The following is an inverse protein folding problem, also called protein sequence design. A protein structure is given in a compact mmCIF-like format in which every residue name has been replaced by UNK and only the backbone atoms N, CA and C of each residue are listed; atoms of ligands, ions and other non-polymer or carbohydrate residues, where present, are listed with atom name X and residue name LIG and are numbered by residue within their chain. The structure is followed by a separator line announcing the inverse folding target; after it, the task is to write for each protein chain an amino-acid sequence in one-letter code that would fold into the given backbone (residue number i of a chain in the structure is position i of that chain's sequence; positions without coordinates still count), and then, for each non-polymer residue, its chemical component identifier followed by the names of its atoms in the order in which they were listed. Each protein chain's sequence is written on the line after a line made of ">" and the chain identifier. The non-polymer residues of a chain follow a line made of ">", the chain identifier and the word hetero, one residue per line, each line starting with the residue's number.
data_IF_077002820336
#
_entry.id   IF_077002820336
#
_cell.length_a   1.000
_cell.length_b   1.000
_cell.length_c   1.000
_cell.angle_alpha   90.00
_cell.angle_beta   90.00
_cell.angle_gamma   90.00
#
_symmetry.space_group_name_H-M   'P 1'
#
loop_
_entity.id
_entity.type
_entity.pdbx_description
1 polymer ?
#
# COMPACT_ATOMS: atom_id res chain seq x y z
N UNK A 1 8.33 -14.11 2.64
CA UNK A 1 9.67 -14.65 3.11
C UNK A 1 9.77 -15.74 3.44
N UNK A 2 10.63 -16.18 2.03
CA UNK A 2 11.32 -17.83 2.82
C UNK A 2 12.71 -17.72 3.26
N UNK A 3 13.05 -18.74 3.75
CA UNK A 3 14.46 -18.78 4.56
C UNK A 3 14.76 -20.38 4.04
N UNK A 4 15.95 -20.48 3.84
CA UNK A 4 16.43 -21.78 4.46
C UNK A 4 17.33 -22.45 5.10
N UNK A 5 17.04 -23.58 5.49
CA UNK A 5 17.99 -24.05 6.89
C UNK A 5 18.88 -24.98 7.11
N UNK A 6 19.79 -25.12 7.54
CA UNK A 6 21.00 -25.39 7.60
C UNK A 6 21.15 -27.32 6.76
N UNK A 7 19.85 -27.72 6.61
CA UNK A 7 19.39 -29.04 6.40
C UNK A 7 19.61 -28.91 5.04
N UNK A 8 19.30 -27.85 4.11
CA UNK A 8 18.75 -26.91 2.71
C UNK A 8 16.86 -27.30 3.00
N UNK A 9 16.34 -27.52 3.67
CA UNK A 9 14.82 -27.51 3.77
C UNK A 9 14.55 -26.00 3.85
N UNK A 10 13.35 -25.47 2.42
CA UNK A 10 12.84 -24.25 2.69
C UNK A 10 11.22 -24.15 3.66
N UNK A 11 11.21 -23.02 4.13
CA UNK A 11 10.07 -22.73 4.87
C UNK A 11 9.48 -21.69 4.50
N UNK A 12 7.91 -21.04 4.40
CA UNK A 12 7.21 -19.54 4.34
C UNK A 12 7.18 -18.99 5.58
N UNK A 13 8.20 -17.86 5.78
CA UNK A 13 7.41 -17.17 6.88
C UNK A 13 6.60 -16.16 7.07
N UNK A 14 5.87 -16.26 8.25
CA UNK A 14 5.02 -14.81 8.82
C UNK A 14 5.51 -14.41 9.86
N UNK A 15 5.99 -13.08 9.78
CA UNK A 15 6.54 -12.29 11.12
C UNK A 15 5.20 -12.23 12.67
N UNK A 16 5.23 -12.70 13.22
CA UNK A 16 4.57 -12.76 14.75
C UNK A 16 4.60 -11.18 15.49
N UNK A 17 3.16 -11.22 15.25
CA UNK A 17 2.86 -9.57 15.98
C UNK A 17 2.94 -8.54 15.39
N UNK A 18 2.75 -8.53 13.99
CA UNK A 18 3.12 -7.56 12.96
C UNK A 18 2.48 -7.64 12.11
N UNK A 19 1.76 -6.38 11.71
CA UNK A 19 0.89 -6.27 10.34
C UNK A 19 1.53 -4.92 9.39
N UNK A 20 2.44 -5.18 8.46
CA UNK A 20 2.46 -3.85 7.46
C UNK A 20 1.60 -3.32 6.41
N UNK A 21 0.69 -2.12 6.26
CA UNK A 21 0.13 -2.14 5.29
C UNK A 21 0.38 -2.99 3.48
N UNK A 22 -0.12 -3.10 2.68
CA UNK A 22 -0.45 -4.37 1.35
C UNK A 22 0.33 -3.49 0.91
N UNK A 23 1.07 -3.50 -0.17
CA UNK A 23 1.48 -3.32 -1.48
C UNK A 23 0.54 -3.52 -2.75
N UNK A 24 0.14 -3.63 -2.53
CA UNK A 24 -1.56 -3.54 -4.07
C UNK A 24 -2.61 -2.57 -3.05
N UNK A 25 -2.56 -1.58 -4.04
CA UNK A 25 -3.82 -0.35 -3.34
C UNK A 25 -5.20 -0.84 -3.44
N UNK A 26 -5.86 -1.64 -3.96
CA UNK A 26 -6.81 -2.15 -4.20
C UNK A 26 -6.64 -3.23 -2.85
N UNK A 27 -5.95 -3.42 -1.95
CA UNK A 27 -5.79 -4.34 -0.74
C UNK A 27 -5.64 -3.47 0.26
N UNK A 28 -5.24 -2.66 0.20
CA UNK A 28 -4.64 -1.48 1.42
C UNK A 28 -6.36 -0.99 1.80
N UNK A 29 -6.43 -0.72 2.89
CA UNK A 29 -7.53 -0.71 3.92
C UNK A 29 -7.65 0.02 4.94
N UNK A 30 -7.43 1.68 5.14
CA UNK A 30 -7.02 2.43 5.96
C UNK A 30 -7.58 2.10 7.41
N UNK A 31 -8.62 1.55 7.32
CA UNK A 31 -9.59 1.49 8.68
C UNK A 31 -9.04 0.15 9.19
N UNK A 32 -8.07 -0.52 8.97
CA UNK A 32 -7.08 -1.39 9.54
C UNK A 32 -6.18 -0.68 10.50
N UNK A 33 -5.82 1.05 9.96
CA UNK A 33 -4.40 1.39 10.50
C UNK A 33 -5.49 2.50 11.80
N UNK A 34 -4.99 2.85 13.02
CA UNK A 34 -5.63 3.72 13.86
C UNK A 34 -4.63 5.24 13.15
N UNK A 35 -5.71 6.41 12.94
CA UNK A 35 -5.42 7.35 12.84
C UNK A 35 -5.30 7.91 11.17
N UNK A 36 -5.91 6.72 10.74
CA UNK A 36 -5.33 7.30 9.03
C UNK A 36 -7.23 6.85 8.69
N UNK A 37 -7.53 8.07 7.78
CA UNK A 37 -9.08 7.98 7.64
C UNK A 37 -9.06 7.31 6.49
N UNK A 38 -10.24 6.62 6.18
CA UNK A 38 -10.73 5.78 4.97
C UNK A 38 -11.45 6.73 3.89
N UNK A 39 -10.22 6.88 3.38
CA UNK A 39 -9.81 7.91 2.06
C UNK A 39 -8.69 8.00 1.50
N UNK A 40 -9.06 8.27 0.24
CA UNK A 40 -8.18 8.17 -1.02
C UNK A 40 -6.49 8.37 -0.43
N UNK A 41 -6.44 9.54 -0.03
CA UNK A 41 -5.11 10.20 1.28
C UNK A 41 -4.47 9.27 1.96
N UNK A 42 -5.24 8.75 2.65
CA UNK A 42 -5.10 7.61 3.66
C UNK A 42 -4.35 6.60 3.09
N UNK A 43 -5.28 6.01 2.14
CA UNK A 43 -5.03 4.30 1.11
C UNK A 43 -4.02 5.02 0.81
N UNK A 44 -3.46 5.78 -0.05
CA UNK A 44 -2.29 6.04 -1.02
C UNK A 44 -0.84 6.08 -0.13
N UNK A 45 -0.81 6.74 1.07
CA UNK A 45 -0.34 7.08 2.60
C UNK A 45 -0.05 5.13 3.03
N UNK A 46 -0.72 4.88 3.24
CA UNK A 46 -0.49 3.11 2.88
C UNK A 46 -0.19 2.46 2.34
N UNK A 47 -0.34 2.66 1.31
CA UNK A 47 0.34 1.44 0.19
C UNK A 47 1.90 2.12 -0.33
N UNK A 48 2.20 3.22 -0.04
CA UNK A 48 3.33 3.89 0.13
C UNK A 48 4.43 3.16 1.35
N UNK A 49 3.39 3.10 2.18
CA UNK A 49 4.34 2.26 3.58
C UNK A 49 4.29 0.89 3.57
N UNK A 50 3.59 0.41 2.32
CA UNK A 50 3.81 -0.72 2.48
C UNK A 50 5.09 -1.11 1.53
N UNK A 51 5.20 -0.58 0.45
CA UNK A 51 6.22 -0.21 -0.55
C UNK A 51 7.47 -0.26 0.04
N UNK A 52 7.95 1.12 1.38
CA UNK A 52 8.78 1.25 2.37
C UNK A 52 9.07 0.11 3.07
N UNK A 53 8.05 -0.51 3.97
CA UNK A 53 8.24 -1.93 4.63
C UNK A 53 8.96 -3.14 4.45
N UNK A 54 8.60 -3.33 2.21
CA UNK A 54 8.40 -4.22 1.85
C UNK A 54 10.01 -4.23 1.10
N UNK A 55 10.25 -2.77 1.01
CA UNK A 55 12.00 -2.65 0.82
C UNK A 55 13.18 -2.55 2.41
N UNK A 56 12.36 -1.94 3.10
CA UNK A 56 13.29 -2.07 4.35
C UNK A 56 13.34 -3.59 4.58
N UNK A 57 12.47 -4.64 4.57
CA UNK A 57 12.76 -5.89 4.90
C UNK A 57 13.54 -6.59 3.76
N UNK A 58 13.30 -6.23 2.41
CA UNK A 58 14.57 -6.82 1.71
C UNK A 58 16.23 -6.45 2.07
N UNK A 59 16.45 -4.98 2.25
CA UNK A 59 17.83 -4.34 2.61
C UNK A 59 17.91 -4.78 3.70
N UNK A 60 17.34 -5.45 4.85
CA UNK A 60 17.47 -5.55 6.21
C UNK A 60 17.32 -7.14 6.21
N UNK A 61 17.60 -8.22 5.55
CA UNK A 61 17.04 -9.54 5.98
C UNK A 61 17.81 -10.13 4.23
N UNK A 62 17.55 -9.83 2.92
CA UNK A 62 18.05 -10.59 1.39
C UNK A 62 19.21 -10.44 2.21
N UNK A 63 19.38 -12.16 1.62
CA UNK A 63 21.02 -12.92 1.33
C UNK A 63 21.32 -12.86 3.00
N UNK A 64 20.69 -12.30 3.83
CA UNK A 64 21.64 -12.53 5.17
C UNK A 64 21.53 -13.87 5.97
N UNK A 65 22.06 -14.14 6.88
CA UNK A 65 21.87 -15.09 7.71
C UNK A 65 21.23 -14.51 9.40
N UNK A 66 20.32 -14.92 9.58
CA UNK A 66 19.52 -14.47 10.40
C UNK A 66 18.92 -15.42 11.85
N UNK A 67 18.63 -14.85 12.90
CA UNK A 67 18.66 -16.40 13.53
C UNK A 67 16.71 -15.86 13.64
N UNK A 68 16.02 -16.75 13.58
CA UNK A 68 14.63 -17.50 14.02
C UNK A 68 14.32 -17.83 15.08
N UNK A 69 12.89 -17.42 16.00
CA UNK A 69 12.50 -17.82 17.36
C UNK A 69 11.60 -17.46 17.17
N UNK A 70 10.60 -19.31 17.47
CA UNK A 70 9.25 -18.89 17.90
C UNK A 70 8.61 -18.57 19.17
N UNK A 71 7.72 -18.24 19.53
CA UNK A 71 6.94 -18.11 20.43
C UNK A 71 6.70 -19.39 21.38
N UNK A 72 6.59 -19.20 22.45
CA UNK A 72 6.49 -20.49 23.78
C UNK A 72 4.21 -20.18 23.85
N UNK A 73 4.24 -19.57 23.49
CA UNK A 73 2.52 -18.93 23.37
C UNK A 73 1.86 -18.87 22.47
N UNK A 74 2.15 -18.45 21.07
CA UNK A 74 2.04 -18.38 20.20
C UNK A 74 1.85 -19.74 19.41
N UNK A 75 0.93 -20.13 18.80
CA UNK A 75 0.97 -21.29 17.27
C UNK A 75 2.22 -21.20 16.73
N UNK A 76 2.68 -22.18 16.48
CA UNK A 76 4.33 -22.65 15.59
C UNK A 76 3.52 -22.31 13.89
N UNK A 77 2.36 -22.26 13.71
CA UNK A 77 2.25 -22.08 12.66
C UNK A 77 0.31 -21.23 12.23
N UNK A 78 0.58 -20.07 11.33
CA UNK A 78 -0.36 -19.54 11.15
C UNK A 78 -1.47 -20.59 10.49
N UNK A 79 -2.97 -20.08 10.34
CA UNK A 79 -4.11 -20.96 9.58
C UNK A 79 -3.63 -21.15 7.94
N UNK A 80 -2.54 -20.53 7.91
CA UNK A 80 -1.98 -20.54 6.04
C UNK A 80 -1.07 -22.08 6.18
N UNK A 81 -0.83 -21.96 6.99
CA UNK A 81 0.98 -22.90 6.95
C UNK A 81 1.82 -22.11 7.28
N UNK A 82 2.21 -21.02 7.08
CA UNK A 82 2.91 -20.11 7.43
C UNK A 82 3.57 -20.41 8.77
N UNK A 83 5.57 -20.48 8.84
CA UNK A 83 5.87 -20.84 10.12
C UNK A 83 5.59 -19.34 11.18
N UNK A 84 5.57 -19.19 12.30
CA UNK A 84 5.25 -17.57 13.00
C UNK A 84 6.03 -17.40 13.84
N UNK A 85 7.31 -16.37 13.60
CA UNK A 85 8.29 -16.23 14.02
C UNK A 85 8.81 -14.75 14.30
N UNK A 86 9.56 -14.47 15.32
CA UNK A 86 10.47 -13.26 15.62
C UNK A 86 11.64 -13.84 14.47
N UNK A 87 12.48 -12.41 14.02
CA UNK A 87 13.09 -12.71 13.68
C UNK A 87 14.52 -11.93 13.97
N UNK A 88 15.43 -12.05 14.23
CA UNK A 88 17.22 -11.53 14.82
C UNK A 88 18.07 -11.04 14.01
N UNK A 89 18.24 -10.20 13.40
CA UNK A 89 19.61 -9.49 12.81
C UNK A 89 20.60 -8.86 13.95
N UNK A 90 21.77 -9.26 14.38
CA UNK A 90 22.56 -8.91 14.54
C UNK A 90 22.25 -8.77 16.78
N UNK A 91 20.93 -9.84 16.60
CA UNK A 91 20.61 -9.94 18.39
C UNK A 91 19.70 -8.70 18.28
N UNK A 92 18.73 -7.73 17.47
CA UNK A 92 18.32 -7.24 17.33
C UNK A 92 16.88 -8.04 16.57
N UNK A 93 15.64 -7.40 17.52
CA UNK A 93 14.17 -8.10 16.98
C UNK A 93 13.47 -7.14 15.56
N UNK A 94 13.81 -7.68 14.82
CA UNK A 94 13.39 -7.28 12.96
C UNK A 94 12.18 -6.76 13.21
N UNK A 95 11.12 -7.62 13.99
CA UNK A 95 9.45 -7.65 14.46
C UNK A 95 8.95 -6.51 15.26
N UNK A 96 10.01 -6.35 16.14
CA UNK A 96 9.94 -5.37 17.04
C UNK A 96 10.46 -3.82 16.16
N UNK A 97 11.43 -3.97 15.10
CA UNK A 97 11.98 -3.18 14.99
C UNK A 97 11.24 -2.08 13.56
N UNK A 98 10.35 -2.88 13.26
CA UNK A 98 8.89 -2.48 12.41
C UNK A 98 8.25 -1.77 12.79
N UNK A 99 7.91 -1.63 13.85
CA UNK A 99 7.02 -1.15 15.00
C UNK A 99 7.43 0.41 15.47
N UNK A 100 8.64 0.02 15.96
CA UNK A 100 9.61 1.14 16.54
C UNK A 100 9.92 2.48 15.32
N UNK A 101 10.01 2.00 13.79
CA UNK A 101 10.34 2.60 12.93
C UNK A 101 9.14 3.29 12.10
N UNK A 102 8.11 2.03 12.40
CA UNK A 102 6.43 2.90 12.02
C UNK A 102 6.33 2.46 11.10
N UNK A 103 6.76 0.97 10.75
CA UNK A 103 6.56 0.24 8.88
C UNK A 103 5.34 -0.24 9.31
N UNK A 104 4.84 -0.95 10.76
CA UNK A 104 3.65 -1.84 10.54
C UNK A 104 3.10 -1.16 12.15
N UNK A 105 1.42 -2.03 12.09
CA UNK A 105 0.92 -2.13 13.34
C UNK A 105 1.31 -3.44 13.84
N UNK A 106 0.86 -3.39 14.87
CA UNK A 106 0.85 -4.54 16.07
C UNK A 106 -0.82 -5.36 15.57
N UNK A 107 -0.22 -6.61 15.07
CA UNK A 107 -1.11 -7.77 15.07
C UNK A 107 -1.67 -8.13 16.12
N UNK A 108 -3.03 -7.90 16.26
CA UNK A 108 -3.82 -8.27 17.63
C UNK A 108 -3.88 -9.86 17.11
N UNK A 109 -3.58 -10.19 18.18
CA UNK A 109 -2.38 -11.85 18.50
C UNK A 109 -1.90 -11.73 20.51
N UNK A 110 -2.28 -13.27 20.32
CA UNK A 110 -1.48 -13.54 21.69
C UNK A 110 0.12 -14.19 21.69
N UNK A 111 0.75 -13.72 22.05
CA UNK A 111 1.62 -13.87 22.37
C UNK A 111 2.77 -12.92 23.35
N UNK A 112 4.04 -13.58 23.77
CA UNK A 112 4.63 -13.81 25.04
C UNK A 112 5.68 -12.63 24.89
N UNK A 113 5.60 -11.67 23.91
CA UNK A 113 6.68 -10.16 23.83
C UNK A 113 5.64 -9.52 23.45
N UNK A 114 4.13 -9.47 23.85
CA UNK A 114 2.94 -8.46 23.19
C UNK A 114 3.21 -6.83 23.95
N UNK A 115 3.50 -7.15 25.05
CA UNK A 115 3.75 -5.76 26.05
C UNK A 115 4.83 -4.93 25.28
N UNK A 116 5.85 -5.29 24.80
CA UNK A 116 7.11 -4.76 24.63
C UNK A 116 6.79 -4.21 22.88
N UNK A 117 5.95 -5.02 22.06
CA UNK A 117 5.76 -4.64 20.93
C UNK A 117 4.44 -3.23 21.07
N UNK A 118 3.68 -3.72 21.93
CA UNK A 118 2.72 -2.32 22.40
C UNK A 118 3.13 -1.44 22.69
N UNK A 119 4.04 -1.67 23.36
CA UNK A 119 5.06 0.14 24.12
C UNK A 119 6.09 0.66 22.43
N UNK A 120 6.22 -0.02 21.53
CA UNK A 120 7.35 -0.47 20.78
C UNK A 120 6.02 1.18 19.51
N UNK A 121 5.26 0.35 19.23
CA UNK A 121 3.97 0.91 18.48
C UNK A 121 3.78 2.19 18.86
N UNK A 122 3.29 2.77 20.25
CA UNK A 122 2.74 3.17 21.03
C UNK A 122 3.35 4.74 21.15
N UNK A 123 4.89 4.28 21.42
CA UNK A 123 5.78 5.33 21.18
C UNK A 123 6.04 6.18 19.39
N UNK A 124 6.11 4.98 18.67
CA UNK A 124 5.56 5.46 16.99
C UNK A 124 4.52 6.62 16.29
N UNK A 125 3.44 5.91 17.12
CA UNK A 125 2.39 6.76 17.12
C UNK A 125 2.76 8.10 17.70
N UNK A 126 3.30 8.22 18.94
CA UNK A 126 3.07 9.49 19.61
C UNK A 126 4.22 10.06 18.83
N UNK A 127 5.05 9.66 18.35
CA UNK A 127 6.01 10.59 17.59
C UNK A 127 6.14 10.90 16.31
N UNK A 128 4.78 10.47 15.53
CA UNK A 128 4.75 10.22 14.01
C UNK A 128 5.63 9.93 13.66
N UNK A 129 5.73 8.72 13.48
CA UNK A 129 7.30 8.27 13.50
C UNK A 129 6.23 7.35 12.01
N UNK A 130 7.29 7.20 10.93
CA UNK A 130 6.75 6.04 9.79
C UNK A 130 5.51 6.56 9.42
N UNK A 131 4.97 5.40 9.08
CA UNK A 131 3.27 5.50 8.98
C UNK A 131 2.26 6.19 9.57
N UNK A 132 2.91 6.78 10.63
CA UNK A 132 2.13 7.29 11.78
C UNK A 132 2.03 8.79 11.33
N UNK A 133 3.16 9.18 10.41
CA UNK A 133 3.04 10.58 10.11
C UNK A 133 2.22 10.69 9.12
N UNK A 134 1.15 11.37 9.51
CA UNK A 134 0.00 11.27 8.53
C UNK A 134 -0.88 12.44 8.82
N UNK A 135 -0.43 13.42 7.55
CA UNK A 135 -1.17 14.54 7.73
C UNK A 135 -2.55 15.01 6.08
N UNK A 136 -3.46 15.01 6.69
CA UNK A 136 -4.31 15.00 5.64
C UNK A 136 -4.40 16.53 4.82
N UNK A 137 -3.78 17.84 5.37
CA UNK A 137 -3.24 18.76 5.08
C UNK A 137 -2.18 18.89 3.96
N UNK A 138 -1.62 17.75 4.18
CA UNK A 138 -0.23 17.66 3.26
C UNK A 138 -0.70 17.02 1.74
N UNK A 139 -1.63 15.88 1.99
CA UNK A 139 -2.34 15.02 1.01
C UNK A 139 -3.08 15.63 0.53
N UNK A 140 -3.27 17.43 0.24
CA UNK A 140 -3.71 18.15 -0.58
C UNK A 140 -3.30 17.55 -1.95
N UNK A 141 -3.79 17.23 -3.45
CA UNK A 141 -2.56 16.96 -4.47
C UNK A 141 -2.12 18.07 -4.53
N UNK A 142 -0.78 18.30 -4.75
CA UNK A 142 -0.31 19.92 -5.37
C UNK A 142 -0.86 20.41 -6.37
N UNK A 143 -1.39 21.35 -6.17
CA UNK A 143 -1.91 21.35 -8.02
C UNK A 143 -1.17 21.79 -8.56
N UNK A 144 -0.54 20.80 -9.57
CA UNK A 144 0.56 21.32 -10.35
C UNK A 144 1.15 22.14 -10.92
N UNK A 145 2.13 22.81 -10.30
CA UNK A 145 2.03 24.29 -10.79
C UNK A 145 2.36 24.67 -11.90
N UNK A 146 0.90 25.19 -11.54
CA UNK A 146 0.36 26.26 -13.59
C UNK A 146 1.53 26.66 -13.91
N UNK A 147 1.94 26.08 -14.81
CA UNK A 147 3.00 26.43 -15.81
C UNK A 147 2.58 27.95 -15.89
N UNK A 148 3.02 29.47 -16.13
CA UNK A 148 2.55 30.52 -16.10
C UNK A 148 3.05 30.23 -17.60
N UNK A 149 1.88 29.82 -18.48
CA UNK A 149 1.94 30.46 -20.37
C UNK A 149 1.60 31.53 -19.99
N UNK A 150 2.48 32.82 -20.28
CA UNK A 150 1.79 33.62 -21.06
C UNK A 150 2.14 32.77 -22.26
N UNK A 151 0.87 33.02 -23.17
CA UNK A 151 0.86 32.81 -24.85
C UNK A 151 -0.59 32.58 -25.17
N UNK A 152 -1.65 32.70 -25.37
CA UNK A 152 -2.15 33.08 -26.53
C UNK A 152 -2.50 31.36 -27.84
N UNK A 153 -3.84 30.90 -27.57
CA UNK A 153 -4.47 30.06 -28.17
C UNK A 153 -4.05 29.16 -29.25
N UNK A 154 -4.70 27.89 -29.65
CA UNK A 154 -6.35 27.54 -29.83
C UNK A 154 -6.59 26.39 -28.64
N UNK A 155 -8.01 26.57 -28.78
CA UNK A 155 -9.04 25.26 -28.44
C UNK A 155 -8.73 24.22 -30.40
N UNK A 156 -8.07 23.82 -29.47
CA UNK A 156 -8.32 22.01 -30.41
C UNK A 156 -9.05 21.15 -29.44
N UNK A 157 -10.59 21.38 -29.38
CA UNK A 157 -11.47 20.65 -28.46
C UNK A 157 -11.05 19.01 -29.23
N UNK A 158 -10.65 17.92 -28.47
CA UNK A 158 -11.30 16.47 -28.69
C UNK A 158 -12.75 16.48 -28.85
N UNK A 159 -12.99 16.48 -30.06
CA UNK A 159 -14.73 16.29 -30.38
C UNK A 159 -15.17 15.13 -29.93
N UNK A 160 -15.45 15.16 -28.90
CA UNK A 160 -16.33 14.15 -28.19
C UNK A 160 -17.38 13.99 -28.59
N UNK A 161 -17.82 12.65 -29.33
CA UNK A 161 -19.19 11.85 -29.71
C UNK A 161 -20.34 12.45 -28.39
N UNK A 162 -21.65 12.67 -28.99
CA UNK A 162 -22.19 13.42 -28.37
C UNK A 162 -23.05 12.30 -27.33
N UNK A 163 -23.16 11.81 -26.13
CA UNK A 163 -23.79 10.84 -25.04
C UNK A 163 -25.16 10.25 -25.86
N UNK A 164 -24.63 8.80 -25.66
CA UNK A 164 -25.82 7.86 -26.69
C UNK A 164 -27.06 7.72 -25.44
N UNK A 165 -28.01 7.61 -26.44
CA UNK A 165 -29.45 8.00 -25.75
C UNK A 165 -29.98 7.00 -24.55
N UNK A 166 -28.76 5.65 -24.16
CA UNK A 166 -29.08 4.63 -22.75
C UNK A 166 -28.01 5.65 -22.01
N UNK A 167 -27.08 6.69 -22.40
CA UNK A 167 -26.12 7.51 -21.10
C UNK A 167 -25.15 6.86 -20.91
N UNK A 168 -24.48 6.23 -21.10
CA UNK A 168 -23.44 5.29 -21.62
C UNK A 168 -22.05 5.51 -22.65
N UNK A 169 -21.41 6.02 -22.35
CA UNK A 169 -20.56 5.60 -23.03
C UNK A 169 -19.42 4.20 -22.88
N UNK A 170 -19.78 3.33 -24.20
CA UNK A 170 -18.98 2.31 -24.06
C UNK A 170 -17.44 2.91 -25.50
N UNK A 171 -16.12 2.04 -24.97
CA UNK A 171 -15.23 2.20 -25.90
C UNK A 171 -15.56 2.14 -27.17
N UNK A 172 -16.76 1.35 -27.57
CA UNK A 172 -16.65 1.65 -29.25
C UNK A 172 -17.18 2.50 -29.50
N UNK A 173 -17.80 3.35 -28.59
CA UNK A 173 -18.42 4.82 -29.08
C UNK A 173 -17.48 5.52 -29.48
N UNK A 174 -16.04 5.71 -29.30
CA UNK A 174 -14.71 6.27 -29.44
C UNK A 174 -13.83 6.12 -30.80
N UNK A 175 -13.88 6.97 -31.61
CA UNK A 175 -13.02 6.78 -32.63
C UNK A 175 -11.24 6.71 -32.63
N UNK A 176 -10.51 7.24 -31.08
CA UNK A 176 -9.71 7.12 -31.05
C UNK A 176 -9.34 7.31 -29.24
N UNK A 177 -8.13 6.66 -28.60
CA UNK A 177 -8.21 6.47 -27.55
C UNK A 177 -8.39 7.65 -26.58
N UNK A 178 -7.79 8.86 -27.43
CA UNK A 178 -7.66 10.55 -27.05
C UNK A 178 -9.25 10.57 -26.65
N UNK A 179 -10.43 10.33 -27.46
CA UNK A 179 -11.70 10.74 -27.33
C UNK A 179 -12.00 9.90 -25.55
N UNK A 180 -11.31 8.62 -25.45
CA UNK A 180 -12.21 7.40 -24.33
C UNK A 180 -11.33 8.47 -23.11
N UNK A 181 -9.90 8.68 -23.40
CA UNK A 181 -9.15 9.61 -22.06
C UNK A 181 -10.00 10.96 -21.81
N UNK A 182 -10.49 11.96 -22.70
CA UNK A 182 -10.90 12.94 -22.50
C UNK A 182 -12.82 12.74 -22.02
N UNK A 183 -13.13 11.38 -21.59
CA UNK A 183 -14.00 11.24 -21.19
C UNK A 183 -14.30 10.54 -19.32
N UNK A 184 -13.21 9.89 -19.38
CA UNK A 184 -12.29 9.56 -18.01
C UNK A 184 -11.79 10.77 -16.97
N UNK A 185 -11.30 11.83 -17.71
CA UNK A 185 -10.64 12.57 -17.18
C UNK A 185 -11.44 13.72 -17.08
N UNK A 186 -12.85 13.49 -17.15
CA UNK A 186 -14.10 14.55 -16.90
C UNK A 186 -14.90 14.23 -15.70
N UNK A 187 -14.81 12.62 -15.67
CA UNK A 187 -15.41 11.74 -14.35
C UNK A 187 -14.50 10.81 -14.21
N UNK A 188 -13.30 10.78 -13.31
CA UNK A 188 -12.29 9.75 -13.15
C UNK A 188 -13.39 8.70 -12.16
N UNK A 189 -14.41 9.04 -12.03
CA UNK A 189 -15.72 8.09 -10.80
C UNK A 189 -15.96 6.92 -12.05
N UNK A 190 -15.57 6.96 -13.51
CA UNK A 190 -15.78 6.07 -14.49
C UNK A 190 -16.80 5.61 -14.20
N UNK A 191 -18.18 6.34 -13.98
CA UNK A 191 -19.24 6.11 -14.26
C UNK A 191 -20.00 5.22 -15.66
N UNK A 192 -19.06 5.37 -16.65
CA UNK A 192 -19.09 4.55 -18.07
C UNK A 192 -18.19 3.56 -18.11
N UNK A 193 -17.75 3.15 -17.29
CA UNK A 193 -16.61 1.78 -16.74
C UNK A 193 -15.42 1.43 -18.76
N UNK A 194 -14.86 3.10 -18.55
CA UNK A 194 -13.41 3.09 -19.62
C UNK A 194 -12.41 2.61 -19.28
N UNK A 195 -12.26 2.73 -18.05
CA UNK A 195 -11.00 1.71 -17.29
C UNK A 195 -11.57 0.77 -16.45
N UNK A 196 -11.29 -0.03 -17.21
CA UNK A 196 -11.84 -1.49 -16.49
C UNK A 196 -10.85 -2.10 -15.36
N UNK A 197 -9.54 -1.80 -15.41
CA UNK A 197 -8.43 -2.05 -14.40
C UNK A 197 -8.11 -1.17 -13.38
N UNK A 198 -8.89 0.45 -13.65
CA UNK A 198 -8.58 1.66 -12.67
C UNK A 198 -7.13 1.57 -12.63
N UNK A 199 -6.57 1.89 -13.58
CA UNK A 199 -4.86 1.77 -14.30
C UNK A 199 -4.62 3.52 -14.37
N UNK A 200 -6.03 3.82 -14.69
CA UNK A 200 -6.48 5.67 -15.17
C UNK A 200 -6.18 5.89 -17.07
N UNK A 201 -6.07 4.64 -17.70
CA UNK A 201 -6.41 4.53 -18.77
C UNK A 201 -7.28 4.40 -19.51
N UNK A 202 -8.37 4.71 -20.03
CA UNK A 202 -9.38 4.60 -20.76
C UNK A 202 -9.28 3.84 -21.99
N UNK A 203 -9.94 2.91 -22.09
CA UNK A 203 -10.84 1.89 -23.40
C UNK A 203 -8.67 1.36 -24.10
N UNK A 204 -7.40 1.21 -23.41
CA UNK A 204 -6.59 0.70 -23.85
C UNK A 204 -6.54 -0.11 -25.03
N UNK A 205 -7.29 -0.64 -25.41
CA UNK A 205 -7.47 -1.35 -26.35
C UNK A 205 -7.72 -1.06 -28.38
N UNK A 206 -8.18 0.60 -27.72
CA UNK A 206 -8.43 1.69 -29.00
C UNK A 206 -7.22 2.22 -29.97
#
# INVERSE_FOLDING_TARGET
>A
MEVEFPNGETDTLRLLGVDTPETTLSRTNPSDFEGIPDSTAGRDHLYEWGERASQFAADELDGKTVRIETDPEADRRGSFGRLLVYIYVDGENFNRQLLTDGYARLYDSSFSKRSDFETAEANAQQKEVGLWDFDESTSTPEPTPTATEMTEAPSDGVDIPPLPSDGDYDCSHFETHEQAQAVLEQDPSDPHRLDADDDGVACESL
#
